data_IF_387420379609
#
_entry.id   IF_387420379609
#
_cell.length_a   1.000
_cell.length_b   1.000
_cell.length_c   1.000
_cell.angle_alpha   90.00
_cell.angle_beta   90.00
_cell.angle_gamma   90.00
#
_symmetry.space_group_name_H-M   'P 1'
#
loop_
_entity.id
_entity.type
_entity.pdbx_description
1 polymer ?
#
# COMPACT_ATOMS: atom_id res chain seq x y z
N UNK A 1 54.95 7.58 13.99
CA UNK A 1 53.43 7.23 14.14
C UNK A 1 53.01 7.06 15.21
N UNK A 2 52.50 7.36 15.72
CA UNK A 2 51.12 7.26 17.10
C UNK A 2 50.06 7.25 16.73
N UNK A 3 49.14 6.27 17.42
CA UNK A 3 47.85 5.76 17.72
C UNK A 3 46.99 6.85 19.24
N UNK A 4 46.34 6.96 19.29
CA UNK A 4 45.26 7.24 20.37
C UNK A 4 44.29 6.91 19.96
N UNK A 5 43.32 5.90 21.29
CA UNK A 5 42.15 5.99 20.87
C UNK A 5 41.87 5.85 22.27
N UNK A 6 39.85 6.38 22.26
CA UNK A 6 39.60 6.62 23.70
C UNK A 6 39.18 4.96 24.39
N UNK A 7 39.29 5.16 25.48
CA UNK A 7 39.09 3.84 26.41
C UNK A 7 37.52 3.48 25.90
N UNK A 8 37.33 1.99 26.30
CA UNK A 8 36.04 1.31 25.93
C UNK A 8 35.02 2.15 27.23
N UNK A 9 33.84 2.19 27.14
CA UNK A 9 32.89 1.96 27.95
C UNK A 9 33.11 3.06 28.92
N UNK A 10 33.28 4.37 28.01
CA UNK A 10 33.22 5.76 28.28
C UNK A 10 31.10 5.96 28.77
N UNK A 11 30.86 6.94 29.59
CA UNK A 11 29.68 7.29 29.52
C UNK A 11 29.30 8.03 29.10
N UNK A 12 27.98 8.48 28.71
CA UNK A 12 27.45 9.36 27.43
C UNK A 12 28.06 11.08 28.45
N UNK A 13 28.27 11.97 28.47
CA UNK A 13 28.28 12.69 28.71
C UNK A 13 28.35 14.39 27.94
N UNK A 14 27.80 15.05 28.27
CA UNK A 14 27.73 16.41 27.41
C UNK A 14 29.25 17.35 27.56
N UNK A 15 30.16 17.05 28.40
CA UNK A 15 31.27 17.69 28.19
C UNK A 15 32.18 16.62 27.93
N UNK A 16 33.02 16.84 26.91
CA UNK A 16 34.08 15.57 26.39
C UNK A 16 34.83 15.61 27.50
N UNK A 17 35.30 14.14 27.05
CA UNK A 17 36.40 13.97 27.53
C UNK A 17 37.54 14.31 27.52
N UNK A 18 38.57 14.74 27.89
CA UNK A 18 39.52 15.48 27.60
C UNK A 18 40.93 15.01 28.28
N UNK A 19 41.68 14.62 27.43
CA UNK A 19 43.26 14.33 28.52
C UNK A 19 44.36 14.94 27.11
N UNK A 20 45.46 15.08 28.37
CA UNK A 20 46.27 16.19 27.47
C UNK A 20 48.16 15.24 27.88
N UNK A 21 48.28 14.50 26.84
CA UNK A 21 50.02 14.10 26.97
C UNK A 21 51.15 15.06 26.41
N UNK A 22 52.38 14.83 27.13
CA UNK A 22 53.43 15.54 26.21
C UNK A 22 54.31 14.74 25.63
N UNK A 23 55.14 15.16 24.45
CA UNK A 23 55.92 14.01 23.77
C UNK A 23 57.02 15.32 23.94
N UNK A 24 58.11 14.31 24.53
CA UNK A 24 59.36 15.17 25.30
C UNK A 24 60.30 14.27 23.88
N UNK A 25 61.19 15.34 23.21
CA UNK A 25 62.65 14.62 22.56
C UNK A 25 63.39 14.93 23.81
N UNK A 26 63.89 13.40 23.93
CA UNK A 26 65.37 12.85 24.60
C UNK A 26 66.41 13.85 24.20
N UNK A 27 66.50 13.81 23.18
CA UNK A 27 67.51 14.36 23.12
C UNK A 27 68.24 15.63 23.35
N UNK A 28 67.12 16.91 23.55
CA UNK A 28 67.22 18.25 23.85
C UNK A 28 66.36 18.60 24.61
N UNK A 29 65.14 17.84 25.34
CA UNK A 29 64.48 17.76 26.88
C UNK A 29 63.18 19.24 25.99
N UNK A 30 62.78 19.48 24.53
CA UNK A 30 61.86 19.86 24.38
C UNK A 30 60.59 18.91 24.63
N UNK A 31 59.66 19.79 24.61
CA UNK A 31 58.30 19.28 24.79
C UNK A 31 56.92 20.01 24.11
N UNK A 32 56.59 18.88 23.44
CA UNK A 32 55.12 19.24 22.87
C UNK A 32 53.96 18.59 23.38
N UNK A 33 52.96 19.65 24.15
CA UNK A 33 51.46 18.37 25.04
C UNK A 33 50.58 18.74 23.69
N UNK A 34 50.27 17.37 23.41
CA UNK A 34 48.47 16.84 22.73
C UNK A 34 47.89 16.66 23.39
N UNK A 35 46.54 17.38 23.23
CA UNK A 35 45.61 17.04 23.91
C UNK A 35 44.51 16.36 22.89
N UNK A 36 43.94 14.96 23.13
CA UNK A 36 43.02 14.58 22.66
C UNK A 36 41.67 14.52 23.10
N UNK A 37 40.49 14.76 22.48
CA UNK A 37 39.13 14.83 22.79
C UNK A 37 38.14 13.72 22.76
N UNK A 38 37.55 13.17 23.42
CA UNK A 38 36.16 12.66 22.85
C UNK A 38 34.72 13.21 23.23
N UNK A 39 33.54 12.90 22.75
CA UNK A 39 32.14 13.14 22.83
C UNK A 39 31.94 12.01 23.15
N UNK A 40 31.40 11.58 24.03
CA UNK A 40 29.92 10.53 24.35
C UNK A 40 28.44 10.74 24.24
N UNK A 41 27.86 10.76 23.15
CA UNK A 41 26.73 11.41 23.43
C UNK A 41 25.56 9.92 24.24
N UNK A 42 24.73 10.48 24.76
CA UNK A 42 23.56 9.77 25.37
C UNK A 42 22.56 9.14 23.79
N UNK A 43 22.60 7.36 23.77
CA UNK A 43 21.71 6.82 23.06
C UNK A 43 20.36 7.89 22.70
N UNK A 44 20.47 8.15 21.06
CA UNK A 44 19.22 8.76 20.82
C UNK A 44 18.46 7.48 19.47
N UNK A 45 17.35 6.57 19.87
CA UNK A 45 17.15 6.47 18.40
C UNK A 45 15.72 7.07 17.81
N UNK A 46 16.11 7.45 16.76
CA UNK A 46 15.32 8.03 15.88
C UNK A 46 14.68 7.84 14.36
N UNK A 47 13.86 7.31 13.87
CA UNK A 47 13.10 7.24 12.54
C UNK A 47 12.34 7.77 12.06
N UNK A 48 12.75 8.57 10.70
CA UNK A 48 12.02 9.60 9.50
C UNK A 48 11.67 8.03 9.02
N UNK A 49 9.75 8.22 8.65
CA UNK A 49 9.17 7.34 7.48
C UNK A 49 9.33 8.59 6.44
N UNK A 50 9.35 8.10 5.38
CA UNK A 50 9.00 9.00 3.99
C UNK A 50 7.27 9.13 3.55
N UNK A 51 6.48 9.89 4.48
CA UNK A 51 5.01 9.66 4.20
C UNK A 51 4.47 8.75 5.10
N UNK A 52 3.24 9.24 5.57
CA UNK A 52 2.60 8.75 7.01
C UNK A 52 1.24 8.07 6.27
N UNK A 53 1.09 7.77 4.75
CA UNK A 53 -0.19 7.70 4.35
C UNK A 53 0.40 6.82 3.14
N UNK A 54 -0.18 5.88 2.44
CA UNK A 54 -0.17 5.20 1.50
C UNK A 54 -1.70 5.05 0.69
N UNK A 55 -1.67 5.70 -0.36
CA UNK A 55 -3.29 5.81 -0.53
C UNK A 55 -3.02 5.47 -2.27
N UNK A 56 -3.61 4.22 -2.08
CA UNK A 56 -4.04 3.43 -4.12
C UNK A 56 -5.29 4.24 -4.27
N UNK A 57 -4.99 4.48 -5.95
CA UNK A 57 -5.95 5.12 -6.49
C UNK A 57 -7.48 4.03 -6.30
N UNK A 58 -8.94 4.39 -6.28
CA UNK A 58 -9.74 3.15 -6.64
C UNK A 58 -9.96 2.04 -7.27
N UNK A 59 -9.62 1.25 -7.25
CA UNK A 59 -9.93 0.08 -8.07
C UNK A 59 -11.55 -0.36 -8.17
N UNK A 60 -11.84 -1.03 -9.30
CA UNK A 60 -13.13 -2.00 -9.74
C UNK A 60 -12.72 -3.06 -9.38
N UNK A 61 -14.30 -3.86 -8.06
CA UNK A 61 -13.97 -5.29 -8.13
C UNK A 61 -13.83 -6.16 -9.94
N UNK A 62 -12.97 -6.78 -9.29
CA UNK A 62 -12.25 -7.62 -10.15
C UNK A 62 -11.08 -7.28 -11.11
N UNK A 63 -10.15 -6.14 -10.40
CA UNK A 63 -9.15 -5.39 -10.60
C UNK A 63 -7.88 -6.34 -10.58
N UNK A 64 -7.02 -6.61 -12.11
CA UNK A 64 -5.61 -6.92 -12.32
C UNK A 64 -5.09 -6.28 -10.94
N UNK A 65 -3.46 -6.44 -11.06
CA UNK A 65 -2.46 -6.03 -10.59
C UNK A 65 -2.42 -4.18 -10.52
N UNK A 66 -2.27 -4.10 -9.22
CA UNK A 66 -2.36 -2.66 -8.78
C UNK A 66 -0.92 -1.98 -8.53
N UNK A 67 0.00 -1.33 -9.75
CA UNK A 67 1.20 -1.18 -8.93
C UNK A 67 1.79 -0.73 -8.16
N UNK A 68 3.04 -0.99 -7.30
CA UNK A 68 3.01 -1.04 -6.22
C UNK A 68 3.68 0.48 -5.82
N UNK A 69 3.35 0.86 -4.61
CA UNK A 69 4.04 1.81 -4.19
C UNK A 69 5.33 1.75 -3.21
N UNK A 70 5.93 2.49 -2.75
CA UNK A 70 7.33 2.34 -2.27
C UNK A 70 7.42 3.60 -1.21
N UNK A 71 7.64 3.84 0.09
CA UNK A 71 8.38 4.37 0.89
C UNK A 71 9.46 4.15 1.40
N UNK A 72 10.44 4.99 2.13
CA UNK A 72 11.87 4.65 2.87
C UNK A 72 12.07 5.02 4.27
N UNK A 73 12.47 4.41 5.45
CA UNK A 73 12.52 4.60 6.45
C UNK A 73 14.12 4.90 6.85
N UNK A 74 14.62 5.56 7.57
CA UNK A 74 15.53 6.60 7.52
C UNK A 74 15.93 6.42 9.10
N UNK A 75 16.87 5.33 9.60
CA UNK A 75 17.41 5.77 11.21
C UNK A 75 18.40 7.25 11.38
N UNK A 76 17.91 8.16 11.74
CA UNK A 76 18.25 9.48 12.34
C UNK A 76 18.54 9.60 13.43
N UNK A 77 18.97 8.66 13.99
CA UNK A 77 19.69 8.62 15.40
C UNK A 77 20.36 8.10 15.44
N UNK A 78 21.13 7.77 16.64
CA UNK A 78 23.12 7.98 16.66
C UNK A 78 23.08 6.59 17.23
N UNK A 79 21.84 5.59 17.81
CA UNK A 79 22.18 4.27 17.41
C UNK A 79 21.53 3.19 16.54
N UNK A 80 22.07 1.75 16.40
CA UNK A 80 21.43 0.94 15.62
C UNK A 80 19.59 0.65 15.85
N UNK A 81 19.03 0.55 15.05
CA UNK A 81 17.52 0.38 15.91
C UNK A 81 17.06 -0.98 14.86
N UNK A 82 16.08 -1.71 15.80
CA UNK A 82 15.75 -2.70 14.61
C UNK A 82 14.18 -2.37 14.16
N UNK A 83 13.96 -2.55 12.82
CA UNK A 83 12.18 -2.11 12.39
C UNK A 83 11.54 -3.65 12.58
N UNK A 84 10.20 -4.07 12.62
CA UNK A 84 9.59 -4.83 12.81
C UNK A 84 9.48 -5.87 11.26
N UNK A 85 9.07 -6.88 11.24
CA UNK A 85 8.83 -7.62 10.44
C UNK A 85 7.29 -6.92 10.10
N UNK A 86 7.20 -6.61 8.20
CA UNK A 86 6.12 -6.03 7.87
C UNK A 86 4.82 -7.39 7.52
N UNK A 87 3.64 -7.23 7.64
CA UNK A 87 2.57 -7.74 7.71
C UNK A 87 1.57 -7.29 7.65
N UNK A 88 0.63 -7.27 6.86
CA UNK A 88 -0.82 -6.74 6.60
C UNK A 88 -1.57 -7.90 5.81
N UNK A 89 -3.22 -7.68 6.20
CA UNK A 89 -3.90 -9.05 5.53
C UNK A 89 -4.64 -9.04 3.74
N UNK A 90 -4.81 -7.47 3.46
CA UNK A 90 -5.04 -7.08 2.67
C UNK A 90 -3.75 -6.35 1.23
N UNK A 91 -2.88 -6.50 1.78
CA UNK A 91 -1.40 -5.97 1.23
C UNK A 91 -0.67 -6.77 1.16
N UNK A 92 0.27 -6.85 0.03
CA UNK A 92 1.57 -7.84 0.03
C UNK A 92 2.70 -6.25 0.97
N UNK A 93 3.71 -6.80 1.69
CA UNK A 93 4.72 -5.75 1.97
C UNK A 93 5.77 -6.64 1.56
N UNK A 94 6.76 -5.85 1.37
CA UNK A 94 8.14 -6.64 0.91
C UNK A 94 9.28 -5.70 1.23
N UNK A 95 10.29 -5.74 2.08
CA UNK A 95 11.65 -5.24 2.80
C UNK A 95 12.82 -6.27 2.50
N UNK A 96 13.83 -5.47 2.13
CA UNK A 96 15.05 -6.73 1.95
C UNK A 96 15.45 -6.40 3.80
N UNK A 97 15.59 -8.02 4.06
CA UNK A 97 15.59 -8.21 5.77
C UNK A 97 16.90 -7.84 6.28
N UNK A 98 17.78 -7.85 5.74
CA UNK A 98 19.03 -7.11 5.81
C UNK A 98 18.58 -5.83 6.35
N UNK A 99 17.89 -5.12 5.72
CA UNK A 99 17.61 -3.69 6.08
C UNK A 99 16.73 -3.57 7.46
N UNK A 100 16.50 -4.71 7.88
CA UNK A 100 15.51 -4.43 9.33
C UNK A 100 16.35 -4.19 10.51
N UNK A 101 17.65 -3.98 10.00
CA UNK A 101 18.70 -3.42 11.37
C UNK A 101 19.25 -2.51 10.71
N UNK A 102 18.78 -1.18 10.98
CA UNK A 102 19.28 0.04 10.71
C UNK A 102 20.40 0.60 11.53
N UNK A 103 21.76 0.56 10.98
CA UNK A 103 22.65 1.53 11.88
C UNK A 103 22.36 3.07 11.56
N UNK A 104 23.02 3.89 12.14
CA UNK A 104 22.63 5.30 12.23
C UNK A 104 22.97 6.01 11.21
N UNK A 105 22.18 6.93 10.19
CA UNK A 105 22.20 7.21 8.86
C UNK A 105 21.58 6.19 7.50
N UNK A 106 21.61 4.93 8.20
CA UNK A 106 20.74 3.90 7.29
C UNK A 106 19.53 4.40 6.82
N UNK A 107 19.06 3.28 5.68
CA UNK A 107 17.58 3.59 5.15
C UNK A 107 17.35 2.08 4.63
N UNK A 108 15.68 2.26 5.11
CA UNK A 108 15.09 0.86 4.94
C UNK A 108 14.19 0.72 3.62
N UNK A 109 14.10 0.39 2.27
CA UNK A 109 12.81 0.77 1.41
C UNK A 109 12.16 -0.59 1.44
N UNK A 110 10.38 0.08 1.41
CA UNK A 110 9.39 -0.93 1.66
C UNK A 110 8.64 -0.85 0.67
N UNK A 111 8.00 -2.03 0.29
CA UNK A 111 7.46 -1.89 -1.06
C UNK A 111 5.93 -2.46 -0.48
N UNK A 112 4.63 -1.65 -0.98
CA UNK A 112 3.77 -2.47 -0.62
C UNK A 112 2.82 -2.08 -1.68
N UNK A 113 2.11 -3.32 -1.89
CA UNK A 113 0.81 -3.50 -2.94
C UNK A 113 -0.49 -4.02 -2.63
N UNK A 114 -1.96 -3.94 -3.32
CA UNK A 114 -2.48 -4.17 -3.00
C UNK A 114 -2.98 -6.11 -3.39
N UNK A 115 -2.77 -6.52 -2.95
CA UNK A 115 -3.81 -8.07 -2.88
C UNK A 115 -4.52 -7.73 -4.22
N UNK A 116 -4.86 -9.06 -5.17
CA UNK A 116 -5.88 -8.94 -6.17
C UNK A 116 -6.95 -9.46 -5.26
N UNK A 117 -8.39 -9.13 -6.25
CA UNK A 117 -9.44 -10.23 -5.82
C UNK A 117 -10.12 -10.08 -4.40
N UNK A 118 -9.89 -9.16 -4.03
CA UNK A 118 -10.94 -8.00 -2.97
C UNK A 118 -12.22 -7.61 -3.08
N UNK A 119 -13.23 -7.74 -2.68
CA UNK A 119 -14.40 -8.10 -2.10
C UNK A 119 -14.77 -5.91 -2.72
N UNK A 120 -15.93 -5.52 -2.46
CA UNK A 120 -16.10 -4.40 -2.62
C UNK A 120 -16.25 -3.46 -1.02
N UNK A 121 -15.38 -2.81 -1.22
CA UNK A 121 -15.42 -2.18 0.63
C UNK A 121 -14.33 -1.32 0.51
N UNK A 122 -13.68 -0.78 1.66
CA UNK A 122 -12.74 0.25 1.70
C UNK A 122 -11.75 -0.36 2.80
N UNK A 123 -10.40 -0.52 2.77
CA UNK A 123 -9.45 -1.64 3.26
C UNK A 123 -8.45 -0.13 3.72
N UNK A 124 -8.31 -0.26 4.62
CA UNK A 124 -7.18 0.46 5.64
C UNK A 124 -6.58 -0.34 6.83
N UNK A 125 -5.79 -0.28 6.99
CA UNK A 125 -4.44 -1.08 7.38
C UNK A 125 -3.03 -0.18 7.57
N UNK A 126 -2.93 -0.62 9.27
CA UNK A 126 -1.76 0.13 9.50
C UNK A 126 -0.20 -0.63 9.69
N UNK A 127 0.56 -0.43 9.16
CA UNK A 127 1.83 -1.09 8.73
C UNK A 127 2.54 -0.86 10.17
N UNK A 128 3.26 -1.63 10.85
CA UNK A 128 3.99 -1.35 11.83
C UNK A 128 5.55 -1.12 11.58
N UNK A 129 5.94 -0.03 11.93
CA UNK A 129 7.49 -0.16 11.25
C UNK A 129 8.56 -0.15 12.63
N UNK A 130 7.64 0.21 13.62
CA UNK A 130 8.41 0.42 14.98
C UNK A 130 7.70 0.58 16.18
N UNK A 131 7.15 -0.68 16.78
CA UNK A 131 6.56 -0.16 18.16
C UNK A 131 7.17 0.88 19.19
N UNK A 132 8.16 0.55 19.33
CA UNK A 132 9.19 0.72 20.62
C UNK A 132 9.49 2.55 20.31
N UNK A 133 9.33 3.09 18.89
CA UNK A 133 9.52 4.53 18.82
C UNK A 133 7.83 4.83 18.00
N UNK A 134 7.01 4.18 18.38
CA UNK A 134 5.62 4.26 17.95
C UNK A 134 5.43 5.01 16.15
N UNK A 135 6.31 3.86 15.36
CA UNK A 135 6.37 4.34 13.88
C UNK A 135 5.50 3.44 13.10
N UNK A 136 4.66 4.27 12.36
CA UNK A 136 3.63 3.00 11.22
C UNK A 136 3.09 4.14 10.64
N UNK A 137 2.84 3.27 9.15
CA UNK A 137 2.52 4.14 7.90
C UNK A 137 0.55 3.24 7.54
N UNK A 138 -0.20 4.11 7.11
CA UNK A 138 -1.34 3.55 7.07
C UNK A 138 -1.23 3.78 5.61
N UNK A 139 -2.05 2.63 5.23
CA UNK A 139 -2.63 2.20 3.72
C UNK A 139 -3.59 1.40 3.35
N UNK A 140 -4.62 2.73 2.33
CA UNK A 140 -5.39 2.28 1.74
C UNK A 140 -6.02 1.96 0.72
N UNK A 141 -7.38 1.28 0.40
CA UNK A 141 -7.29 1.10 -1.36
C UNK A 141 -8.88 1.19 -0.77
N UNK A 142 -9.68 2.03 -1.94
CA UNK A 142 -10.87 1.06 -2.21
C UNK A 142 -11.14 0.64 -2.99
N UNK A 143 -12.21 -0.32 -3.01
CA UNK A 143 -12.66 -1.52 -3.98
C UNK A 143 -14.34 -0.74 -4.56
N UNK A 144 -14.70 -0.52 -5.68
CA UNK A 144 -15.88 -0.03 -6.27
C UNK A 144 -16.68 -1.34 -6.62
N UNK A 145 -17.69 -0.98 -6.92
CA UNK A 145 -18.54 -2.18 -7.85
C UNK A 145 -17.89 -1.99 -9.32
N UNK A 146 -17.67 -3.14 -10.01
CA UNK A 146 -17.45 -3.18 -11.29
C UNK A 146 -18.20 -2.57 -12.16
N UNK A 147 -18.00 -2.56 -13.60
CA UNK A 147 -19.28 -2.58 -14.64
C UNK A 147 -19.97 -3.48 -14.71
N UNK A 148 -21.06 -3.19 -14.53
CA UNK A 148 -22.21 -4.95 -15.14
C UNK A 148 -22.08 -5.03 -16.39
N UNK A 149 -21.30 -6.47 -16.84
CA UNK A 149 -21.09 -6.86 -17.94
C UNK A 149 -22.43 -7.89 -18.23
N UNK A 150 -23.57 -7.60 -19.75
CA UNK A 150 -24.24 -8.39 -19.44
C UNK A 150 -23.52 -10.50 -20.11
N UNK A 151 -24.38 -11.27 -19.40
CA UNK A 151 -23.61 -12.57 -19.59
C UNK A 151 -25.36 -13.48 -19.91
N UNK A 152 -26.29 -13.17 -19.77
CA UNK A 152 -27.46 -13.84 -20.01
C UNK A 152 -28.16 -12.73 -20.48
N UNK A 153 -29.38 -12.81 -21.27
CA UNK A 153 -31.20 -12.28 -21.61
C UNK A 153 -31.62 -13.65 -21.27
N UNK A 154 -32.83 -13.30 -19.92
CA UNK A 154 -33.53 -14.41 -20.15
C UNK A 154 -34.59 -14.25 -21.14
N UNK A 155 -35.33 -15.38 -21.67
CA UNK A 155 -36.14 -15.37 -22.78
C UNK A 155 -37.85 -15.04 -22.07
N UNK A 156 -38.24 -13.96 -22.12
CA UNK A 156 -39.58 -13.83 -22.10
C UNK A 156 -40.62 -14.42 -22.46
N UNK A 157 -41.73 -14.60 -21.32
CA UNK A 157 -42.67 -15.53 -21.52
C UNK A 157 -43.26 -15.43 -22.74
N UNK A 158 -43.47 -16.85 -23.32
CA UNK A 158 -44.55 -16.63 -24.99
C UNK A 158 -45.91 -16.02 -24.88
N UNK A 159 -46.36 -15.48 -25.78
CA UNK A 159 -47.36 -14.18 -25.45
C UNK A 159 -48.09 -15.54 -26.11
N UNK A 160 -49.63 -15.74 -25.41
CA UNK A 160 -50.49 -16.48 -26.02
C UNK A 160 -52.07 -15.90 -25.97
N UNK A 161 -52.82 -16.78 -26.74
CA UNK A 161 -53.86 -16.08 -26.81
C UNK A 161 -54.42 -14.61 -27.63
N UNK A 162 -53.38 -13.92 -28.82
CA UNK A 162 -53.52 -13.07 -29.44
C UNK A 162 -54.70 -13.48 -30.41
N UNK A 163 -56.20 -12.64 -31.04
CA UNK A 163 -57.02 -12.52 -31.54
C UNK A 163 -56.65 -12.32 -32.95
N UNK A 164 -56.71 -13.20 -34.03
CA UNK A 164 -56.57 -12.75 -35.55
C UNK A 164 -56.62 -11.96 -35.96
N UNK A 165 -55.55 -11.44 -36.78
CA UNK A 165 -55.88 -9.68 -37.42
C UNK A 165 -55.17 -8.50 -36.11
N UNK A 166 -54.48 -9.12 -35.30
CA UNK A 166 -53.88 -8.23 -34.19
C UNK A 166 -52.83 -8.02 -34.97
N UNK A 167 -52.40 -6.43 -34.53
CA UNK A 167 -51.69 -5.51 -35.10
C UNK A 167 -50.39 -5.57 -34.77
N UNK A 168 -49.01 -5.59 -35.58
CA UNK A 168 -47.86 -5.65 -35.73
C UNK A 168 -47.11 -4.48 -34.83
N UNK A 169 -47.35 -4.52 -33.61
CA UNK A 169 -46.88 -3.34 -32.43
C UNK A 169 -46.72 -4.26 -30.91
N UNK A 170 -45.53 -3.67 -30.55
CA UNK A 170 -45.46 -4.55 -29.48
C UNK A 170 -46.55 -4.31 -28.45
N UNK A 171 -47.41 -3.35 -28.48
CA UNK A 171 -48.27 -3.37 -27.36
C UNK A 171 -49.68 -3.69 -27.36
N UNK A 172 -49.83 -4.12 -28.92
CA UNK A 172 -51.12 -5.18 -29.34
C UNK A 172 -50.74 -6.26 -29.23
N UNK A 173 -49.38 -6.57 -29.68
CA UNK A 173 -49.12 -8.03 -29.38
C UNK A 173 -48.39 -8.39 -27.59
N UNK A 174 -48.55 -7.33 -27.00
CA UNK A 174 -48.65 -7.79 -25.29
C UNK A 174 -47.00 -8.03 -24.95
N UNK A 175 -46.29 -7.30 -25.97
CA UNK A 175 -44.69 -7.76 -25.02
C UNK A 175 -44.29 -6.80 -24.68
N UNK A 176 -43.24 -7.46 -23.95
CA UNK A 176 -43.16 -6.95 -22.46
C UNK A 176 -41.93 -5.65 -22.57
N UNK A 177 -42.21 -4.64 -22.14
CA UNK A 177 -41.26 -3.43 -21.68
C UNK A 177 -39.99 -3.48 -21.11
N UNK A 178 -39.83 -4.51 -20.72
CA UNK A 178 -38.84 -5.37 -19.82
C UNK A 178 -38.18 -6.53 -19.79
N UNK A 179 -37.14 -7.41 -19.81
CA UNK A 179 -36.76 -8.52 -19.81
C UNK A 179 -35.59 -8.08 -18.71
N UNK A 180 -35.14 -9.56 -17.94
CA UNK A 180 -34.78 -9.92 -17.10
C UNK A 180 -33.19 -10.18 -17.75
N UNK A 181 -32.20 -9.18 -17.35
CA UNK A 181 -30.89 -9.99 -17.68
C UNK A 181 -30.19 -10.56 -16.77
N UNK A 182 -29.17 -11.32 -16.59
CA UNK A 182 -28.06 -11.28 -15.71
C UNK A 182 -26.78 -10.76 -16.42
N UNK A 183 -26.27 -10.01 -14.85
CA UNK A 183 -24.61 -9.41 -15.59
C UNK A 183 -24.01 -10.12 -14.27
N UNK A 184 -22.41 -9.58 -14.55
CA UNK A 184 -21.50 -10.11 -13.89
C UNK A 184 -21.61 -9.78 -11.96
N UNK A 185 -22.65 -8.55 -12.24
CA UNK A 185 -22.92 -7.92 -11.09
C UNK A 185 -24.26 -8.32 -10.25
N UNK A 186 -25.11 -9.43 -11.04
CA UNK A 186 -26.43 -10.02 -10.98
C UNK A 186 -27.61 -9.84 -11.55
N UNK A 187 -28.86 -10.00 -11.51
CA UNK A 187 -29.90 -10.06 -12.33
C UNK A 187 -30.59 -8.74 -12.20
N UNK A 188 -31.14 -7.81 -13.28
CA UNK A 188 -31.47 -7.05 -13.43
C UNK A 188 -32.89 -7.16 -14.63
N UNK A 189 -33.64 -5.62 -14.62
CA UNK A 189 -34.65 -5.72 -15.21
C UNK A 189 -34.45 -4.81 -16.39
N UNK A 190 -34.09 -4.93 -17.72
CA UNK A 190 -33.14 -4.08 -18.67
C UNK A 190 -35.10 -3.43 -19.66
N UNK A 191 -35.16 -2.27 -19.82
CA UNK A 191 -35.63 -1.64 -21.10
C UNK A 191 -35.30 -2.57 -22.63
N UNK A 192 -36.78 -2.68 -23.32
CA UNK A 192 -36.30 -3.26 -24.57
C UNK A 192 -37.36 -2.98 -25.45
N UNK A 193 -36.57 -2.45 -26.67
CA UNK A 193 -37.46 -2.49 -28.22
C UNK A 193 -38.17 -3.64 -28.93
N UNK A 194 -38.61 -3.91 -29.22
CA UNK A 194 -39.56 -4.95 -29.52
C UNK A 194 -39.41 -4.56 -31.27
N UNK A 195 -38.52 -4.83 -32.10
CA UNK A 195 -38.39 -4.87 -33.78
C UNK A 195 -39.28 -5.99 -34.42
N UNK A 196 -40.53 -5.73 -34.67
CA UNK A 196 -42.03 -6.49 -34.91
C UNK A 196 -42.12 -6.44 -36.49
N UNK A 197 -41.34 -6.14 -37.22
CA UNK A 197 -41.88 -5.83 -38.90
C UNK A 197 -41.28 -6.76 -39.17
N UNK A 198 -39.67 -6.87 -38.81
CA UNK A 198 -39.14 -8.29 -39.17
C UNK A 198 -39.61 -9.48 -38.57
N UNK A 199 -40.37 -9.62 -38.23
CA UNK A 199 -40.80 -11.24 -37.71
C UNK A 199 -41.42 -12.02 -38.35
N UNK A 200 -41.75 -13.32 -38.75
CA UNK A 200 -41.95 -14.01 -39.52
C UNK A 200 -43.74 -14.60 -39.10
N UNK A 201 -44.44 -13.56 -38.38
CA UNK A 201 -45.54 -13.45 -37.76
C UNK A 201 -46.75 -13.06 -39.02
N UNK A 202 -47.47 -13.34 -39.17
CA UNK A 202 -47.96 -13.33 -40.69
C UNK A 202 -49.58 -12.25 -39.76
N UNK A 203 -50.17 -11.19 -40.28
CA UNK A 203 -51.41 -11.26 -40.24
C UNK A 203 -52.26 -12.22 -41.29
N UNK A 204 -52.93 -12.66 -40.64
CA UNK A 204 -54.18 -13.29 -41.39
C UNK A 204 -55.38 -12.33 -41.72
#
# INVERSE_FOLDING_TARGET
TFTIQPKINLTANATPYTETFTITDTTNGKSIPITATVTVNSPDPSLDVSGQLIDFAAAKKGYSEIAPQQFTVTNNGNVTVTLEQPALTNFTVSVDPAQLTLAPGATAVYTVQPKTGLDVGAYSEDLKISSSLNKSITVNLQVVKGNAVLTKIQQPAAVTGLANGTKKDAASLKLPSTVVVETTEGSMKAAVSWNVKETSYKQS
#
